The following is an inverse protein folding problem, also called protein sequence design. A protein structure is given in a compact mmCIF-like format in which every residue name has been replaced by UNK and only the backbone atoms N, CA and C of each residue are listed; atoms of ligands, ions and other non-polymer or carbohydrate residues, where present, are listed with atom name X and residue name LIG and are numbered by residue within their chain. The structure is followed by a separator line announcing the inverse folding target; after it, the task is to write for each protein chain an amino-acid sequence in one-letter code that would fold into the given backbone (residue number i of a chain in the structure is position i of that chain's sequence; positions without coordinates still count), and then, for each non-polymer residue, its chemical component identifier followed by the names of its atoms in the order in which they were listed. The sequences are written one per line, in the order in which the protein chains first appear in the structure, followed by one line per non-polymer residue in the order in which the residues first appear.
data_IF_292988272347
#
_entry.id   IF_292988272347
#
_cell.length_a   1.000
_cell.length_b   1.000
_cell.length_c   1.000
_cell.angle_alpha   90.00
_cell.angle_beta   90.00
_cell.angle_gamma   90.00
#
_symmetry.space_group_name_H-M   'P 1'
#
loop_
_entity.id
_entity.type
_entity.pdbx_description
1 polymer ?
#
# COMPACT_ATOMS: atom_id res chain seq x y z
N UNK A 1 -65.18 8.32 -74.77
CA UNK A 1 -65.11 6.95 -74.73
C UNK A 1 -63.76 6.61 -73.82
N UNK A 2 -64.04 6.58 -72.43
CA UNK A 2 -63.84 5.17 -71.72
C UNK A 2 -62.87 4.92 -71.45
N UNK A 3 -62.00 4.25 -70.35
CA UNK A 3 -62.98 3.63 -69.23
C UNK A 3 -61.39 3.10 -68.22
N UNK A 4 -61.69 3.32 -67.16
CA UNK A 4 -61.35 2.82 -65.95
C UNK A 4 -59.89 2.10 -66.00
N UNK A 5 -59.15 2.22 -64.33
CA UNK A 5 -58.25 1.68 -63.53
C UNK A 5 -58.76 0.26 -63.14
N UNK A 6 -57.73 -0.88 -62.63
CA UNK A 6 -57.91 -1.43 -61.37
C UNK A 6 -56.69 -1.15 -60.48
N UNK A 7 -56.27 -0.33 -59.38
CA UNK A 7 -56.58 -1.37 -58.07
C UNK A 7 -55.65 -1.87 -57.27
N UNK A 8 -55.25 -1.10 -56.19
CA UNK A 8 -54.87 -2.09 -54.72
C UNK A 8 -53.77 -2.55 -54.55
N UNK A 9 -53.17 -1.45 -53.73
CA UNK A 9 -52.51 -2.37 -52.24
C UNK A 9 -51.25 -1.57 -51.64
N UNK A 10 -52.34 0.04 -50.71
CA UNK A 10 -51.75 -0.19 -48.96
C UNK A 10 -50.62 -0.81 -48.49
N UNK A 11 -49.75 0.06 -48.14
CA UNK A 11 -48.58 -0.30 -47.17
C UNK A 11 -49.07 -0.61 -45.95
N UNK A 12 -48.70 -1.68 -45.59
CA UNK A 12 -48.82 -2.21 -44.44
C UNK A 12 -47.62 -2.43 -43.80
N UNK A 13 -47.59 -2.33 -42.65
CA UNK A 13 -46.15 -2.23 -41.83
C UNK A 13 -46.69 -3.42 -41.36
N UNK A 14 -45.15 -4.40 -41.54
CA UNK A 14 -45.08 -5.58 -40.17
C UNK A 14 -43.66 -5.92 -40.21
N UNK A 15 -42.83 -5.71 -39.24
CA UNK A 15 -42.40 -7.08 -38.10
C UNK A 15 -41.94 -7.82 -39.22
N UNK A 16 -40.24 -7.78 -39.36
CA UNK A 16 -39.42 -8.81 -39.80
C UNK A 16 -38.76 -9.31 -38.56
N UNK A 17 -38.74 -9.66 -37.49
CA UNK A 17 -37.96 -10.65 -36.23
C UNK A 17 -37.09 -11.00 -36.95
N UNK A 18 -35.61 -11.22 -36.61
CA UNK A 18 -34.20 -11.55 -37.01
C UNK A 18 -33.02 -10.99 -36.33
N UNK A 19 -33.14 -12.12 -35.03
CA UNK A 19 -32.04 -12.18 -34.40
C UNK A 19 -30.69 -11.98 -34.73
N UNK A 20 -29.98 -10.89 -34.70
CA UNK A 20 -28.56 -10.80 -34.44
C UNK A 20 -27.95 -11.60 -33.03
N UNK A 21 -27.15 -12.51 -32.95
CA UNK A 21 -26.39 -12.76 -32.00
C UNK A 21 -25.51 -11.82 -31.77
N UNK A 22 -26.17 -11.02 -30.67
CA UNK A 22 -25.33 -10.13 -29.15
C UNK A 22 -24.29 -11.19 -28.47
N UNK A 23 -22.91 -11.09 -29.23
CA UNK A 23 -21.88 -11.27 -28.59
C UNK A 23 -22.06 -10.85 -27.18
N UNK A 24 -22.55 -11.87 -26.20
CA UNK A 24 -22.12 -11.32 -24.83
C UNK A 24 -21.10 -10.33 -24.24
N UNK A 25 -21.10 -8.97 -24.52
CA UNK A 25 -20.13 -8.29 -23.40
C UNK A 25 -20.22 -9.20 -22.17
N UNK A 26 -18.67 -9.48 -21.74
CA UNK A 26 -18.20 -10.14 -20.95
C UNK A 26 -17.96 -9.13 -19.54
N UNK A 27 -19.04 -8.43 -19.33
CA UNK A 27 -19.34 -7.75 -18.01
C UNK A 27 -18.31 -7.96 -17.14
N UNK A 28 -16.96 -7.65 -16.54
CA UNK A 28 -16.08 -7.52 -15.58
C UNK A 28 -16.41 -6.45 -14.83
N UNK A 29 -17.64 -7.55 -13.63
CA UNK A 29 -18.35 -7.21 -12.77
C UNK A 29 -17.97 -7.05 -11.71
N UNK A 30 -17.71 -5.42 -11.46
CA UNK A 30 -17.28 -4.32 -10.36
C UNK A 30 -17.81 -4.54 -9.33
N UNK A 31 -17.04 -5.40 -8.25
CA UNK A 31 -17.70 -5.46 -7.17
C UNK A 31 -18.72 -4.47 -6.43
N UNK A 32 -19.30 -4.74 -5.28
CA UNK A 32 -19.74 -3.68 -4.87
C UNK A 32 -18.64 -3.17 -4.15
N UNK A 33 -19.21 -2.51 -3.31
CA UNK A 33 -17.87 -1.50 -1.93
C UNK A 33 -18.29 -2.84 -1.21
N UNK A 34 -19.23 -3.01 -0.47
CA UNK A 34 -19.79 -4.40 0.65
C UNK A 34 -18.98 -5.47 0.49
N UNK A 35 -19.06 -6.41 -1.09
CA UNK A 35 -17.70 -7.28 -1.34
C UNK A 35 -16.54 -6.29 -1.64
N UNK A 36 -16.04 -5.63 -1.72
CA UNK A 36 -14.60 -4.77 -1.91
C UNK A 36 -14.36 -4.68 -0.35
N UNK A 37 -14.79 -4.52 0.52
CA UNK A 37 -14.84 -4.52 2.00
C UNK A 37 -14.56 -5.96 2.54
N UNK A 38 -15.64 -6.69 1.88
CA UNK A 38 -15.62 -8.09 2.51
C UNK A 38 -14.14 -9.10 2.24
N UNK A 39 -14.18 -8.48 0.72
CA UNK A 39 -12.98 -8.93 0.01
C UNK A 39 -11.79 -8.73 0.42
N UNK A 40 -11.55 -7.16 1.00
CA UNK A 40 -10.64 -6.66 1.33
C UNK A 40 -9.99 -7.32 3.20
N UNK A 41 -11.17 -7.51 3.45
CA UNK A 41 -11.16 -8.29 5.11
C UNK A 41 -10.77 -9.70 5.04
N UNK A 42 -11.70 -10.29 4.11
CA UNK A 42 -11.12 -12.29 3.68
C UNK A 42 -10.19 -12.20 3.42
N UNK A 43 -9.01 -10.87 2.30
CA UNK A 43 -7.86 -11.37 1.92
C UNK A 43 -6.70 -10.47 2.57
N UNK A 44 -7.14 -10.43 3.69
CA UNK A 44 -6.16 -9.12 4.23
C UNK A 44 -5.01 -10.21 4.91
N UNK A 45 -5.15 -11.63 4.76
CA UNK A 45 -4.02 -12.80 5.03
C UNK A 45 -3.47 -13.39 3.86
N UNK A 46 -3.96 -12.96 2.54
CA UNK A 46 -3.55 -13.45 1.49
C UNK A 46 -1.90 -13.32 1.20
N UNK A 47 -1.44 -14.08 1.36
CA UNK A 47 -0.13 -14.28 0.31
C UNK A 47 -0.18 -14.72 -1.27
N UNK A 48 0.98 -14.10 -1.76
CA UNK A 48 1.29 -14.55 -3.13
C UNK A 48 2.08 -15.76 -3.34
N UNK A 49 2.00 -16.74 -3.71
CA UNK A 49 2.65 -17.41 -3.98
C UNK A 49 3.44 -17.03 -5.45
N UNK A 50 3.20 -16.05 -6.59
CA UNK A 50 4.00 -15.70 -7.50
C UNK A 50 5.45 -14.93 -7.27
N UNK A 51 6.78 -15.03 -7.84
CA UNK A 51 7.67 -14.31 -7.68
C UNK A 51 7.31 -13.05 -7.27
N UNK A 52 8.01 -12.31 -6.40
CA UNK A 52 8.34 -10.67 -6.52
C UNK A 52 8.66 -9.91 -7.87
N UNK A 53 8.12 -9.23 -8.53
CA UNK A 53 8.56 -8.48 -9.48
C UNK A 53 9.26 -6.75 -9.08
N UNK A 54 8.64 -6.33 -8.19
CA UNK A 54 9.48 -5.33 -7.61
C UNK A 54 10.10 -5.50 -6.31
N UNK A 55 10.66 -5.31 -5.74
CA UNK A 55 10.96 -5.22 -4.20
C UNK A 55 11.78 -3.99 -3.53
N UNK A 56 11.02 -2.85 -3.06
CA UNK A 56 11.71 -1.41 -2.84
C UNK A 56 11.91 -1.92 -1.33
N UNK A 57 13.20 -1.00 -1.03
CA UNK A 57 13.20 -0.58 0.54
C UNK A 57 13.90 0.77 0.26
N UNK A 58 13.65 1.52 1.55
CA UNK A 58 14.27 2.86 2.09
C UNK A 58 15.57 3.10 2.52
N UNK A 59 16.74 4.00 1.88
CA UNK A 59 17.51 4.20 2.43
C UNK A 59 17.53 5.09 3.43
N UNK A 60 16.68 6.20 3.52
CA UNK A 60 16.40 7.45 4.38
C UNK A 60 15.89 6.82 5.44
N UNK A 61 15.11 5.24 5.47
CA UNK A 61 14.50 4.48 6.94
C UNK A 61 16.16 4.14 7.60
N UNK A 62 16.18 3.30 6.75
CA UNK A 62 17.56 2.96 7.42
C UNK A 62 18.36 4.21 8.54
N UNK A 63 18.88 4.90 7.91
CA UNK A 63 19.13 6.60 8.09
C UNK A 63 18.42 6.93 9.55
N UNK A 64 17.18 7.15 9.20
CA UNK A 64 16.58 7.41 10.20
C UNK A 64 16.47 6.73 11.08
N UNK A 65 16.52 4.96 11.41
CA UNK A 65 16.38 4.44 12.49
C UNK A 65 17.76 4.57 13.22
N UNK A 66 19.14 4.57 12.44
CA UNK A 66 20.29 4.91 13.43
C UNK A 66 20.18 6.14 14.09
N UNK A 67 19.55 7.51 13.66
CA UNK A 67 19.44 8.79 14.25
C UNK A 67 18.70 8.77 15.25
N UNK A 68 17.48 7.39 15.08
CA UNK A 68 17.10 7.12 16.25
C UNK A 68 17.72 6.45 17.54
N UNK A 69 18.30 5.37 17.06
CA UNK A 69 19.03 4.55 17.93
C UNK A 69 20.48 5.89 18.73
N UNK A 70 20.90 6.57 18.11
CA UNK A 70 21.78 7.53 18.84
C UNK A 70 20.92 8.59 19.97
N UNK A 71 19.84 8.71 19.21
CA UNK A 71 19.17 10.22 20.02
C UNK A 71 18.95 9.01 21.43
N UNK A 72 17.92 8.28 21.24
CA UNK A 72 17.72 6.99 22.25
C UNK A 72 18.62 7.00 22.92
N UNK A 73 19.63 6.18 23.04
CA UNK A 73 20.98 5.83 23.71
C UNK A 73 21.45 7.12 24.30
N UNK A 74 21.61 8.03 23.61
CA UNK A 74 21.90 9.46 24.59
C UNK A 74 21.52 10.13 25.57
N UNK A 75 20.39 10.08 24.96
CA UNK A 75 19.40 10.38 26.25
C UNK A 75 19.19 9.40 27.55
N UNK A 76 19.67 8.15 27.23
CA UNK A 76 19.27 7.19 28.68
C UNK A 76 20.64 6.83 29.12
N UNK A 77 21.64 7.25 28.28
CA UNK A 77 23.14 7.21 29.19
C UNK A 77 23.16 8.42 30.06
N UNK A 78 22.50 9.74 29.54
CA UNK A 78 22.36 10.94 30.22
C UNK A 78 21.50 10.79 31.31
N UNK A 79 20.77 9.78 31.18
CA UNK A 79 19.76 9.84 32.60
C UNK A 79 20.29 8.87 33.60
N UNK A 80 21.23 7.84 32.92
CA UNK A 80 21.77 7.09 33.53
C UNK A 80 22.89 7.39 34.45
N UNK A 81 23.60 8.56 34.20
CA UNK A 81 24.94 8.88 34.68
C UNK A 81 24.21 10.15 35.49
N UNK A 82 23.03 11.13 35.36
CA UNK A 82 22.24 11.98 36.37
C UNK A 82 21.56 11.32 37.33
N UNK A 83 20.95 10.14 37.13
CA UNK A 83 20.49 9.80 38.74
C UNK A 83 21.07 9.47 39.48
N UNK A 84 22.38 9.31 39.80
CA UNK A 84 23.41 9.04 40.91
C UNK A 84 23.95 10.23 41.47
N UNK A 85 23.00 11.35 40.90
CA UNK A 85 23.61 12.49 41.92
C UNK A 85 22.84 12.63 43.19
N UNK A 86 21.93 11.94 43.31
CA UNK A 86 21.10 11.88 44.71
C UNK A 86 21.28 11.12 45.91
N UNK A 87 22.02 12.01 46.93
CA UNK A 87 22.26 11.50 48.74
C UNK A 87 21.22 10.37 49.25
N UNK A 88 21.18 9.43 48.82
CA UNK A 88 20.28 8.30 49.18
C UNK A 88 21.52 7.10 49.72
N UNK A 89 21.82 7.03 51.62
CA UNK A 89 22.59 6.48 52.20
C UNK A 89 21.89 5.23 51.89
N UNK A 90 21.31 4.20 51.00
CA UNK A 90 20.93 3.20 50.89
C UNK A 90 22.19 2.40 49.68
N UNK A 91 22.66 1.65 49.61
CA UNK A 91 23.71 1.04 48.61
C UNK A 91 22.60 1.19 47.17
N UNK A 92 22.74 2.27 46.29
CA UNK A 92 22.40 1.49 44.65
C UNK A 92 23.06 0.50 44.44
N UNK A 93 22.77 -0.57 44.22
CA UNK A 93 23.73 -1.81 43.60
C UNK A 93 23.86 -0.85 41.90
N UNK A 94 24.93 -1.65 41.44
CA UNK A 94 25.68 -1.09 39.95
C UNK A 94 24.64 -1.49 38.84
N UNK A 95 23.48 -2.86 39.15
CA UNK A 95 22.51 -3.05 38.42
C UNK A 95 21.67 -2.26 38.43
N UNK A 96 21.45 -1.08 39.27
CA UNK A 96 19.82 -0.70 39.21
C UNK A 96 20.73 0.55 38.02
N UNK A 97 21.73 1.71 38.69
CA UNK A 97 22.07 2.55 37.75
C UNK A 97 22.21 1.94 35.85
N UNK A 98 22.43 0.74 35.82
CA UNK A 98 22.17 -0.64 34.61
C UNK A 98 20.91 0.28 34.04
N UNK A 99 19.76 0.45 34.47
CA UNK A 99 18.84 0.42 33.95
C UNK A 99 18.10 1.11 33.41
N UNK A 100 18.65 2.13 33.42
CA UNK A 100 18.22 3.48 32.07
C UNK A 100 19.23 2.90 30.70
N UNK A 101 20.05 2.84 30.89
CA UNK A 101 21.06 2.09 29.63
C UNK A 101 20.16 1.31 28.71
N UNK A 102 20.35 0.18 29.74
CA UNK A 102 19.39 -1.14 29.76
C UNK A 102 18.03 -1.00 28.58
N UNK A 103 16.95 0.23 29.47
CA UNK A 103 16.24 0.32 28.72
C UNK A 103 16.40 0.89 27.35
N UNK A 104 17.25 1.75 27.41
CA UNK A 104 17.56 2.69 25.98
C UNK A 104 18.18 1.59 24.59
N UNK A 105 18.88 0.44 25.34
CA UNK A 105 19.39 -0.85 24.70
C UNK A 105 18.01 -1.65 23.95
N UNK A 106 17.15 -1.90 24.74
CA UNK A 106 15.62 -2.43 24.53
C UNK A 106 14.66 -1.48 23.51
N UNK A 107 15.00 -0.36 23.29
CA UNK A 107 14.01 0.72 22.89
C UNK A 107 14.86 0.92 21.41
N UNK A 108 15.99 1.12 21.39
CA UNK A 108 17.33 1.35 20.47
C UNK A 108 17.01 0.22 19.41
N UNK A 109 16.65 -0.84 19.96
CA UNK A 109 16.49 -2.44 19.08
C UNK A 109 15.33 -2.65 18.71
N UNK A 110 14.35 -2.08 18.90
CA UNK A 110 12.65 -2.17 18.92
C UNK A 110 12.63 -1.04 18.02
N UNK A 111 12.79 0.21 17.61
CA UNK A 111 13.20 0.94 17.18
C UNK A 111 14.08 0.64 15.32
N UNK A 112 15.33 0.02 15.84
CA UNK A 112 15.61 0.00 14.42
C UNK A 112 15.07 -1.26 13.80
N UNK A 113 14.77 -2.53 14.45
CA UNK A 113 13.93 -3.46 13.79
C UNK A 113 12.71 -2.52 13.26
N UNK A 114 11.58 -2.40 13.87
CA UNK A 114 10.74 -1.16 13.33
C UNK A 114 10.98 -0.79 12.27
N UNK A 115 11.99 0.28 11.95
CA UNK A 115 11.81 1.69 10.97
C UNK A 115 12.72 0.80 9.80
N UNK A 116 13.70 0.05 10.09
CA UNK A 116 15.02 -0.92 9.09
C UNK A 116 14.05 -1.91 8.14
N UNK A 117 12.50 -2.22 9.04
CA UNK A 117 11.28 -3.18 8.17
C UNK A 117 10.98 -2.80 7.17
N UNK A 118 10.52 -1.53 6.54
CA UNK A 118 10.08 -0.70 5.59
C UNK A 118 10.60 -1.13 4.44
N UNK A 119 9.61 -2.21 3.85
CA UNK A 119 9.65 -3.12 2.35
C UNK A 119 8.36 -2.91 1.78
N UNK A 120 8.33 -2.43 0.54
CA UNK A 120 7.23 -2.91 -0.33
C UNK A 120 7.42 -3.54 -1.20
N UNK A 121 6.96 -4.55 -1.96
CA UNK A 121 6.70 -5.16 -3.16
C UNK A 121 5.39 -5.82 -3.72
N UNK A 122 5.88 -5.69 -5.11
CA UNK A 122 4.30 -6.10 -6.07
C UNK A 122 4.71 -6.89 -7.05
N UNK A 123 4.00 -7.91 -7.71
CA UNK A 123 3.84 -8.83 -8.52
C UNK A 123 2.69 -8.53 -9.07
N UNK A 124 2.20 -10.23 -10.13
CA UNK A 124 0.81 -10.04 -10.85
C UNK A 124 -0.07 -10.50 -9.57
N UNK A 125 -0.18 -10.23 -8.38
CA UNK A 125 -1.32 -11.23 -7.67
C UNK A 125 -1.89 -9.45 -7.13
N UNK A 126 -0.94 -8.42 -6.92
CA UNK A 126 -1.31 -7.33 -6.31
C UNK A 126 0.37 -6.64 -5.52
N UNK A 127 0.36 -6.01 -4.58
CA UNK A 127 1.47 -5.16 -3.06
C UNK A 127 1.39 -5.76 -2.32
N UNK A 128 2.49 -6.28 -1.69
CA UNK A 128 2.73 -6.30 -0.39
C UNK A 128 3.47 -4.70 0.28
N UNK A 129 2.78 -4.64 0.89
CA UNK A 129 2.91 -2.87 2.18
C UNK A 129 3.49 -3.84 3.46
N UNK A 130 4.56 -3.56 3.60
CA UNK A 130 5.40 -3.51 5.13
C UNK A 130 5.74 -2.33 5.82
N UNK A 131 5.34 -1.70 7.19
CA UNK A 131 6.07 -0.81 7.34
C UNK A 131 6.46 -0.89 8.93
N UNK A 132 6.42 0.01 9.66
CA UNK A 132 6.48 -0.36 11.17
C UNK A 132 6.27 -1.79 11.62
N UNK A 133 4.84 -1.48 12.25
CA UNK A 133 4.11 -2.40 12.17
C UNK A 133 3.45 -3.53 11.25
N UNK A 134 3.34 -4.61 11.21
CA UNK A 134 2.13 -5.42 10.52
C UNK A 134 3.37 -5.29 9.00
N UNK A 135 2.32 -6.74 8.20
CA UNK A 135 2.48 -6.61 6.97
C UNK A 135 1.29 -6.57 5.95
N UNK A 136 0.96 -6.35 4.78
CA UNK A 136 -0.45 -6.35 4.31
C UNK A 136 -0.18 -6.44 2.76
N UNK A 137 -1.35 -7.52 2.10
CA UNK A 137 -1.12 -7.65 0.46
C UNK A 137 -2.42 -7.06 0.83
N UNK A 138 -2.38 -6.30 -1.19
CA UNK A 138 -3.09 -5.27 -1.13
C UNK A 138 -3.51 -6.08 -2.56
N UNK A 139 -4.21 -6.38 -3.56
CA UNK A 139 -4.60 -7.12 -4.35
C UNK A 139 -5.30 -5.82 -5.67
N UNK A 140 -4.59 -6.29 -7.27
CA UNK A 140 -4.55 -5.06 -7.91
C UNK A 140 -6.01 -4.85 -8.08
N UNK A 141 -7.20 -5.62 -7.73
CA UNK A 141 -8.22 -5.43 -7.86
C UNK A 141 -8.85 -4.26 -6.73
N UNK A 142 -8.07 -4.22 -5.68
CA UNK A 142 -8.90 -2.96 -4.53
C UNK A 142 -7.96 -1.86 -4.72
N UNK A 143 -7.01 -1.81 -5.58
CA UNK A 143 -5.58 -0.66 -5.65
C UNK A 143 -6.14 0.29 -7.03
N UNK A 144 -6.85 1.93 -6.31
CA UNK A 144 -6.79 2.86 -7.44
C UNK A 144 -5.65 3.51 -7.66
N UNK A 145 -4.16 3.10 -7.28
CA UNK A 145 -3.00 3.98 -7.69
C UNK A 145 -1.86 3.99 -6.57
N UNK A 146 -1.36 4.59 -7.03
CA UNK A 146 0.11 4.95 -6.01
C UNK A 146 -0.19 6.24 -6.55
N UNK A 147 -0.03 7.43 -5.17
CA UNK A 147 -0.03 8.96 -5.32
C UNK A 147 0.93 9.25 -4.49
N UNK A 148 1.66 10.50 -4.95
CA UNK A 148 2.60 11.48 -3.93
C UNK A 148 2.15 12.70 -4.14
N UNK A 149 1.03 12.51 -2.75
CA UNK A 149 0.99 14.04 -2.54
C UNK A 149 1.74 14.85 -2.32
N UNK A 150 1.17 16.60 -2.84
CA UNK A 150 1.98 17.42 -2.61
C UNK A 150 2.47 18.25 -1.27
N UNK A 151 3.73 18.04 -1.15
CA UNK A 151 4.55 18.06 0.16
C UNK A 151 4.34 16.84 1.48
N UNK A 152 4.29 15.69 1.04
CA UNK A 152 4.44 14.42 0.98
C UNK A 152 6.02 13.99 1.13
N UNK A 153 6.45 13.23 1.73
CA UNK A 153 7.60 12.41 2.55
C UNK A 153 7.68 11.25 1.54
N UNK A 154 6.50 10.72 1.65
CA UNK A 154 5.96 9.12 1.50
C UNK A 154 5.02 8.67 0.11
N UNK A 155 5.18 8.27 -0.46
CA UNK A 155 4.08 7.58 -1.40
C UNK A 155 2.74 6.70 -0.20
N UNK A 156 2.06 6.73 -0.81
CA UNK A 156 0.68 6.04 -0.55
C UNK A 156 -0.31 5.50 -1.30
N UNK A 157 -0.40 4.37 -1.23
CA UNK A 157 -1.10 3.32 -1.97
C UNK A 157 -2.32 3.86 -1.48
N UNK A 158 -3.42 4.38 -2.79
CA UNK A 158 -4.98 4.70 -2.57
C UNK A 158 -5.99 3.69 -2.81
N UNK A 159 -6.40 3.21 -2.15
CA UNK A 159 -7.56 2.28 -1.51
C UNK A 159 -9.11 3.39 -1.87
N UNK A 160 -10.45 2.10 -2.45
CA UNK A 160 -11.15 2.87 -1.89
C UNK A 160 -11.93 3.97 -0.76
N UNK A 161 -13.00 4.21 -0.73
CA UNK A 161 -13.49 5.24 -0.07
C UNK A 161 -12.50 6.47 0.59
N UNK A 162 -12.01 6.86 -0.20
CA UNK A 162 -10.89 7.44 0.17
C UNK A 162 -9.82 7.57 1.50
N UNK A 163 -9.29 5.63 1.18
CA UNK A 163 -8.79 5.06 2.40
C UNK A 163 -6.96 5.33 1.66
N UNK A 164 -5.99 5.04 2.37
CA UNK A 164 -4.93 5.22 1.74
C UNK A 164 -3.71 4.12 2.51
N UNK A 165 -2.26 3.17 2.36
CA UNK A 165 -1.77 3.02 3.22
C UNK A 165 -0.33 3.54 2.88
N UNK A 166 0.31 4.18 3.70
CA UNK A 166 1.61 4.86 3.62
C UNK A 166 2.40 3.68 3.31
N UNK A 167 3.31 4.41 2.21
CA UNK A 167 4.17 3.10 1.64
C UNK A 167 5.53 3.46 2.29
N UNK A 168 6.10 3.38 3.62
CA UNK A 168 7.30 3.87 3.55
C UNK A 168 8.73 3.47 3.44
N UNK A 169 8.67 2.69 2.17
CA UNK A 169 9.89 2.07 1.61
C UNK A 169 10.16 2.90 0.08
N UNK A 170 8.93 3.95 0.13
CA UNK A 170 9.02 4.86 -1.17
C UNK A 170 8.67 6.25 -0.64
N UNK A 171 10.11 6.96 0.06
CA UNK A 171 10.67 7.92 0.36
C UNK A 171 11.29 8.89 -0.66
N UNK A 172 10.37 10.04 -0.65
CA UNK A 172 10.60 11.59 -1.60
C UNK A 172 12.49 11.36 -1.62
N UNK A 173 12.83 11.56 -0.24
CA UNK A 173 14.34 11.61 0.26
C UNK A 173 15.00 10.70 -0.30
N UNK A 174 14.78 9.93 -0.78
CA UNK A 174 15.68 8.48 -1.95
C UNK A 174 16.15 8.62 -2.67
N UNK A 175 15.68 10.31 -3.37
CA UNK A 175 15.87 10.62 -4.76
C UNK A 175 15.91 10.06 -5.80
N UNK A 176 17.06 9.62 -6.68
CA UNK A 176 16.76 9.19 -7.93
C UNK A 176 16.05 7.68 -7.75
N UNK A 177 16.88 6.96 -6.66
CA UNK A 177 16.27 5.49 -6.17
C UNK A 177 14.75 5.33 -6.29
N UNK A 178 13.90 6.12 -5.70
CA UNK A 178 12.87 6.29 -5.19
C UNK A 178 12.08 6.71 -6.86
N UNK A 179 12.33 7.36 -7.58
CA UNK A 179 11.94 7.62 -9.35
C UNK A 179 12.08 6.63 -9.81
N UNK A 180 12.98 5.93 -10.22
CA UNK A 180 12.76 4.14 -10.67
C UNK A 180 11.90 3.60 -10.19
N UNK A 181 12.02 2.90 -8.80
CA UNK A 181 10.81 2.24 -8.09
C UNK A 181 9.46 2.38 -8.78
N UNK A 182 9.43 3.98 -8.73
CA UNK A 182 7.72 4.52 -9.46
C UNK A 182 7.75 4.02 -10.57
N UNK A 183 8.61 4.47 -11.29
CA UNK A 183 8.16 4.09 -12.47
C UNK A 183 8.30 2.45 -12.89
N UNK A 184 9.30 1.64 -12.34
CA UNK A 184 8.91 0.00 -12.13
C UNK A 184 7.69 -0.51 -11.63
N UNK A 185 6.55 0.31 -10.72
CA UNK A 185 5.65 0.31 -10.13
C UNK A 185 4.33 0.60 -10.95
N UNK A 186 4.90 1.85 -11.16
CA UNK A 186 4.19 1.99 -12.72
C UNK A 186 3.66 1.46 -13.37
N UNK A 187 4.70 0.77 -14.24
CA UNK A 187 4.22 -0.28 -15.41
C UNK A 187 3.73 -1.85 -14.75
N UNK A 188 3.78 -2.35 -13.68
CA UNK A 188 3.15 -3.36 -12.61
C UNK A 188 1.62 -2.92 -12.87
N UNK A 189 1.39 -1.79 -12.40
CA UNK A 189 0.03 -0.96 -12.51
C UNK A 189 -0.41 -0.86 -13.56
N UNK A 190 0.30 -0.31 -14.40
CA UNK A 190 -0.24 -0.20 -15.84
C UNK A 190 -0.63 -1.65 -16.84
N UNK A 191 -0.01 -2.91 -15.93
CA UNK A 191 -0.12 -4.28 -16.43
C UNK A 191 -0.81 -5.21 -15.88
N UNK A 192 -1.54 -4.99 -14.51
CA UNK A 192 -2.32 -5.67 -14.02
C UNK A 192 -3.27 -5.09 -13.07
N UNK A 193 -3.58 -3.95 -12.84
CA UNK A 193 -4.70 -3.40 -12.58
C UNK A 193 -5.63 -3.45 -13.77
N UNK A 194 -6.79 -3.85 -13.44
CA UNK A 194 -7.84 -4.24 -14.57
C UNK A 194 -8.60 -2.62 -15.10
N UNK A 195 -8.36 -2.47 -16.47
CA UNK A 195 -8.56 -1.29 -16.96
C UNK A 195 -10.34 -0.85 -17.35
N UNK A 196 -10.35 -0.07 -16.68
CA UNK A 196 -11.93 0.84 -16.82
C UNK A 196 -13.05 0.25 -18.13
#
# INVERSE_FOLDING_TARGET
MTTNAPDGATEDRNNVDGTTPQAGSGQTTRLSDEELQLYTAAYAGTTTDKPWRLVVTSKTMKQLAWIIVVVVMAVHIFMGAVVDVDFTGAAVSFIDTLAFPGVGVLLSVLAYIGFTRARVRANEDGVEVRNFIGTRFYPWAVIYGMSFPKGARVARLELPDFEFVPMWAFQARDGESVVRAVAEFRELENKYMPED
#
